data_IF_830063777129
#
_entry.id   IF_830063777129
#
_cell.length_a   1.000
_cell.length_b   1.000
_cell.length_c   1.000
_cell.angle_alpha   90.00
_cell.angle_beta   90.00
_cell.angle_gamma   90.00
#
_symmetry.space_group_name_H-M   'P 1'
#
loop_
_entity.id
_entity.type
_entity.pdbx_description
1 polymer ?
#
# COMPACT_ATOMS: atom_id res chain seq x y z
N UNK A 1 -32.19 12.24 4.65
CA UNK A 1 -31.47 11.37 4.98
C UNK A 1 -29.92 12.28 5.21
N UNK A 2 -29.34 12.39 5.99
CA UNK A 2 -28.02 12.87 5.72
C UNK A 2 -26.96 12.09 5.45
N UNK A 3 -26.42 12.29 4.64
CA UNK A 3 -25.12 11.32 4.32
C UNK A 3 -24.24 12.13 4.85
N UNK A 4 -24.18 11.36 6.22
CA UNK A 4 -22.89 11.41 6.88
C UNK A 4 -21.61 11.70 6.12
N UNK A 5 -20.75 12.56 6.02
CA UNK A 5 -19.76 12.79 5.26
C UNK A 5 -18.69 11.69 5.71
N UNK A 6 -18.06 10.68 4.75
CA UNK A 6 -17.24 9.74 5.05
C UNK A 6 -15.80 9.89 4.75
N UNK A 7 -15.69 11.31 3.75
CA UNK A 7 -14.65 11.60 3.86
C UNK A 7 -14.36 12.82 4.44
N UNK A 8 -13.19 12.81 5.84
CA UNK A 8 -12.84 13.60 6.71
C UNK A 8 -11.53 14.70 6.23
N UNK A 9 -11.70 15.82 6.47
CA UNK A 9 -10.59 16.82 5.75
C UNK A 9 -9.45 16.93 7.04
N UNK A 10 -9.03 16.41 7.43
CA UNK A 10 -7.84 16.32 8.27
C UNK A 10 -7.81 14.69 8.90
N UNK A 11 -7.03 14.65 9.16
CA UNK A 11 -6.71 13.38 9.56
C UNK A 11 -7.02 12.96 11.05
N UNK A 12 -7.92 11.47 11.63
CA UNK A 12 -8.27 11.02 12.34
C UNK A 12 -7.70 10.03 13.19
N UNK A 13 -7.94 9.81 14.62
CA UNK A 13 -7.62 8.90 15.17
C UNK A 13 -8.05 7.46 15.29
N UNK A 14 -7.08 6.86 14.28
CA UNK A 14 -7.12 5.45 13.51
C UNK A 14 -5.48 4.57 12.73
N UNK A 15 -6.02 3.45 12.22
CA UNK A 15 -4.96 2.76 11.27
C UNK A 15 -4.15 4.24 10.27
N UNK A 16 -3.24 4.67 9.87
CA UNK A 16 -2.49 5.30 8.91
C UNK A 16 -1.76 3.94 7.74
N UNK A 17 -2.64 4.28 6.58
CA UNK A 17 -1.96 3.13 5.58
C UNK A 17 -1.39 4.23 4.22
N UNK A 18 -0.04 3.36 3.94
CA UNK A 18 0.49 4.22 2.85
C UNK A 18 0.06 2.93 1.39
N UNK A 19 -0.33 4.18 0.58
CA UNK A 19 -0.46 3.39 -1.21
C UNK A 19 0.40 3.69 -2.07
N UNK A 20 0.14 2.86 -2.75
CA UNK A 20 1.20 3.12 -4.00
C UNK A 20 0.99 2.10 -5.46
N UNK A 21 0.69 2.75 -6.64
CA UNK A 21 0.96 1.55 -7.59
C UNK A 21 2.07 1.68 -8.33
N UNK A 22 2.53 0.45 -9.23
CA UNK A 22 3.79 0.22 -10.29
C UNK A 22 3.05 -0.01 -11.47
N UNK A 23 3.08 0.61 -12.63
CA UNK A 23 3.01 0.16 -13.60
C UNK A 23 3.88 -1.28 -14.73
N UNK A 24 5.01 -1.52 -14.19
CA UNK A 24 6.02 -2.26 -14.94
C UNK A 24 5.67 -3.13 -14.18
N UNK A 25 5.06 -3.57 -12.80
CA UNK A 25 4.90 -5.09 -12.22
C UNK A 25 3.08 -4.58 -12.01
N UNK A 26 2.49 -4.17 -12.52
CA UNK A 26 1.24 -4.05 -12.47
C UNK A 26 0.51 -4.41 -11.15
N UNK A 27 1.27 -3.71 -10.60
CA UNK A 27 1.01 -4.12 -9.41
C UNK A 27 0.11 -2.67 -8.28
N UNK A 28 -0.89 -2.42 -7.31
CA UNK A 28 -1.06 -2.00 -6.05
C UNK A 28 -0.54 -2.65 -5.08
N UNK A 29 -0.24 -1.66 -4.22
CA UNK A 29 0.32 -1.96 -2.65
C UNK A 29 -0.73 -1.02 -1.41
N UNK A 30 -0.33 -1.93 -0.64
CA UNK A 30 -0.93 -1.29 0.57
C UNK A 30 0.25 -1.72 2.13
N UNK A 31 1.01 -0.21 2.47
CA UNK A 31 1.43 -0.69 3.51
C UNK A 31 1.15 -0.05 4.98
N UNK A 32 1.23 -0.61 6.20
CA UNK A 32 0.95 0.24 7.58
C UNK A 32 2.07 -0.59 8.04
N UNK A 33 1.73 0.37 9.81
CA UNK A 33 2.40 -0.28 10.81
C UNK A 33 1.57 -1.04 11.76
N UNK A 34 2.12 -1.83 12.27
CA UNK A 34 1.11 -2.69 13.46
C UNK A 34 2.59 -3.43 14.43
N UNK A 35 2.27 -3.01 15.80
CA UNK A 35 3.50 -3.52 16.66
C UNK A 35 4.17 -2.86 16.69
N UNK A 36 4.64 -1.79 16.00
CA UNK A 36 6.18 -1.82 15.58
C UNK A 36 6.77 -2.11 14.54
N UNK A 37 5.99 -3.00 13.71
CA UNK A 37 6.68 -3.90 12.30
C UNK A 37 5.92 -3.22 11.11
N UNK A 38 6.53 -3.31 10.24
CA UNK A 38 5.67 -2.65 8.83
C UNK A 38 5.11 -3.98 8.27
N UNK A 39 3.96 -3.74 7.50
CA UNK A 39 3.50 -4.51 6.89
C UNK A 39 3.02 -4.38 5.92
N UNK A 40 2.56 -5.54 4.72
CA UNK A 40 2.11 -5.28 3.09
C UNK A 40 1.25 -5.99 2.98
N UNK A 41 0.23 -5.29 1.97
CA UNK A 41 -0.44 -6.44 1.12
C UNK A 41 -0.37 -5.61 -0.40
N UNK A 42 -0.23 -6.91 -1.33
CA UNK A 42 -0.38 -6.27 -2.51
C UNK A 42 -1.65 -7.10 -3.47
N UNK A 43 -2.30 -6.74 -4.52
CA UNK A 43 -2.78 -6.96 -6.04
C UNK A 43 -2.08 -6.82 -6.78
N UNK A 44 -2.38 -7.41 -7.74
CA UNK A 44 -1.75 -7.35 -9.33
C UNK A 44 -2.94 -7.31 -10.50
N UNK A 45 -2.70 -6.77 -11.51
CA UNK A 45 -3.36 -7.12 -12.41
C UNK A 45 -3.16 -5.75 -13.48
N UNK A 46 -2.89 -6.71 -14.89
CA UNK A 46 -2.49 -6.24 -15.93
C UNK A 46 -3.70 -5.50 -16.74
N UNK A 47 -4.61 -5.47 -16.50
CA UNK A 47 -5.42 -4.61 -17.52
C UNK A 47 -6.11 -3.44 -16.72
N UNK A 48 -5.58 -2.90 -15.67
CA UNK A 48 -5.50 -1.65 -14.99
C UNK A 48 -4.41 -0.85 -15.41
N UNK A 49 -4.96 0.56 -15.54
CA UNK A 49 -3.54 1.45 -15.79
C UNK A 49 -3.26 2.01 -14.51
N UNK A 50 -1.88 2.77 -14.45
CA UNK A 50 -1.31 3.39 -13.17
C UNK A 50 -2.33 3.55 -12.18
N UNK A 51 -3.10 5.00 -12.88
CA UNK A 51 -4.18 5.20 -12.08
C UNK A 51 -5.49 4.38 -11.59
N UNK A 52 -5.63 3.67 -12.12
CA UNK A 52 -6.76 2.34 -11.82
C UNK A 52 -6.27 1.37 -10.66
N UNK A 53 -4.99 1.05 -10.52
CA UNK A 53 -4.06 0.40 -9.62
C UNK A 53 -3.66 1.20 -8.24
N UNK A 54 -3.40 2.63 -8.58
CA UNK A 54 -3.54 3.42 -7.06
C UNK A 54 -5.05 3.37 -6.54
N UNK A 55 -6.03 3.70 -7.54
CA UNK A 55 -7.20 3.45 -6.70
C UNK A 55 -7.56 2.19 -6.18
N UNK A 56 -7.46 1.07 -6.72
CA UNK A 56 -7.05 -0.42 -6.38
C UNK A 56 -6.22 -0.68 -5.00
N UNK A 57 -5.40 0.33 -4.83
CA UNK A 57 -4.47 0.70 -3.18
C UNK A 57 -5.77 1.22 -2.49
N UNK A 58 -6.38 2.10 -2.77
CA UNK A 58 -6.99 2.90 -2.03
C UNK A 58 -8.28 1.55 -1.47
N UNK A 59 -8.79 0.72 -2.48
CA UNK A 59 -9.95 -0.57 -2.46
C UNK A 59 -9.32 -1.55 -1.51
N UNK A 60 -7.72 -2.12 -1.98
CA UNK A 60 -7.64 -2.67 -0.72
C UNK A 60 -7.46 -1.86 0.49
N UNK A 61 -6.71 -0.96 0.98
CA UNK A 61 -6.95 -0.26 2.26
C UNK A 61 -8.05 -0.21 2.84
N UNK A 62 -9.37 0.25 2.27
CA UNK A 62 -10.80 0.25 3.10
C UNK A 62 -10.81 -1.15 3.07
N UNK A 63 -10.44 -2.35 2.59
CA UNK A 63 -11.04 -3.70 2.66
C UNK A 63 -10.45 -4.18 3.99
N UNK A 64 -9.01 -3.81 4.10
CA UNK A 64 -8.16 -4.11 5.63
C UNK A 64 -8.55 -3.59 6.40
N UNK A 65 -9.42 -2.24 6.72
CA UNK A 65 -9.84 -1.63 7.75
C UNK A 65 -11.58 -0.99 7.59
N UNK A 66 -12.02 -1.83 7.45
CA UNK A 66 -13.63 -1.47 7.11
C UNK A 66 -14.48 -0.65 8.15
N UNK A 67 -13.85 -0.92 9.74
CA UNK A 67 -14.66 -0.38 10.85
C UNK A 67 -13.92 0.31 10.99
N UNK A 68 -12.83 0.91 11.38
CA UNK A 68 -12.32 2.05 11.58
C UNK A 68 -12.21 3.36 11.09
N UNK A 69 -11.74 4.55 11.84
CA UNK A 69 -11.07 5.69 10.69
C UNK A 69 -9.92 5.37 10.00
N UNK A 70 -9.73 5.54 8.64
CA UNK A 70 -8.58 5.05 8.04
C UNK A 70 -8.34 6.37 7.63
N UNK A 71 -6.85 6.44 7.34
CA UNK A 71 -5.84 7.71 6.98
C UNK A 71 -5.01 7.24 5.92
N UNK A 72 -5.72 7.41 4.71
CA UNK A 72 -4.44 6.67 3.72
C UNK A 72 -3.82 8.24 3.13
N UNK A 73 -2.37 7.38 3.21
CA UNK A 73 -1.37 8.50 2.51
C UNK A 73 -1.09 7.80 1.11
N UNK A 74 -1.28 8.61 0.09
CA UNK A 74 -0.92 8.46 -1.27
C UNK A 74 -0.37 9.37 -1.60
N UNK A 75 1.04 9.39 -3.04
CA UNK A 75 1.54 10.21 -3.59
C UNK A 75 0.85 10.29 -5.07
N UNK A 76 -0.16 9.76 -5.11
CA UNK A 76 -0.89 9.58 -6.34
C UNK A 76 -1.99 11.14 -6.18
N UNK A 77 -1.73 12.24 -6.69
CA UNK A 77 -2.29 13.51 -5.99
C UNK A 77 -3.70 13.33 -7.44
N UNK A 78 -3.71 12.59 -8.18
CA UNK A 78 -4.92 12.15 -9.24
C UNK A 78 -5.91 11.43 -8.15
N UNK A 79 -5.51 10.02 -7.19
CA UNK A 79 -6.16 9.67 -6.55
C UNK A 79 -6.99 10.23 -5.43
N UNK A 80 -5.81 10.61 -4.96
CA UNK A 80 -6.15 12.11 -3.28
C UNK A 80 -7.46 13.15 -3.66
N UNK A 81 -7.10 13.60 -4.83
CA UNK A 81 -8.20 14.68 -5.76
C UNK A 81 -9.80 14.11 -6.09
N UNK A 82 -9.30 13.03 -6.62
CA UNK A 82 -10.78 11.90 -6.48
C UNK A 82 -11.26 11.34 -5.69
N UNK A 83 -10.75 10.82 -4.28
CA UNK A 83 -11.62 10.54 -3.30
C UNK A 83 -12.58 12.06 -2.63
N UNK A 84 -11.33 12.96 -2.66
CA UNK A 84 -12.47 14.01 -2.52
C UNK A 84 -13.09 14.51 -3.06
N UNK A 85 -13.08 14.51 -4.07
CA UNK A 85 -14.09 15.37 -5.18
C UNK A 85 -15.28 13.97 -5.29
N UNK A 86 -15.29 12.71 -4.84
CA UNK A 86 -16.50 11.83 -4.67
C UNK A 86 -16.98 12.66 -3.03
N UNK A 87 -16.41 13.08 -2.25
CA UNK A 87 -17.53 13.61 -1.43
C UNK A 87 -18.09 14.61 -1.25
N UNK A 88 -18.44 15.65 -2.37
CA UNK A 88 -18.87 16.06 -3.16
C UNK A 88 -20.48 15.89 -4.12
N UNK A 89 -21.26 16.83 -4.01
CA UNK A 89 -22.13 16.90 -4.96
C UNK A 89 -21.84 16.65 -6.67
N UNK A 90 -21.25 15.42 -6.85
CA UNK A 90 -21.10 15.22 -8.35
C UNK A 90 -21.31 13.70 -8.89
N UNK A 91 -21.51 13.50 -9.73
CA UNK A 91 -20.94 12.10 -9.97
C UNK A 91 -19.79 11.83 -11.12
N UNK A 92 -18.63 11.07 -10.63
CA UNK A 92 -17.54 11.23 -11.73
C UNK A 92 -17.71 9.75 -12.16
N UNK A 93 -18.15 9.50 -13.37
CA UNK A 93 -18.49 8.10 -14.31
C UNK A 93 -16.90 7.30 -14.68
N UNK A 94 -15.97 8.32 -14.61
CA UNK A 94 -14.89 7.84 -14.83
C UNK A 94 -14.54 6.40 -14.19
N UNK A 95 -14.27 5.38 -15.02
CA UNK A 95 -12.90 3.95 -14.87
C UNK A 95 -12.60 3.98 -13.16
N UNK A 96 -11.72 5.16 -12.94
CA UNK A 96 -11.51 5.14 -11.63
C UNK A 96 -11.68 5.15 -10.59
N UNK A 97 -13.19 6.15 -11.08
CA UNK A 97 -14.20 7.04 -9.65
C UNK A 97 -14.91 5.43 -9.43
N UNK A 98 -15.02 4.89 -10.85
CA UNK A 98 -16.26 3.53 -10.36
C UNK A 98 -15.46 2.63 -9.51
N UNK A 99 -13.99 1.93 -9.72
CA UNK A 99 -13.08 1.37 -8.85
C UNK A 99 -13.55 1.86 -7.01
N UNK A 100 -13.32 3.36 -6.78
CA UNK A 100 -13.48 4.09 -5.74
C UNK A 100 -14.50 3.73 -4.94
N UNK A 101 -15.98 3.79 -5.55
CA UNK A 101 -17.29 3.99 -5.85
C UNK A 101 -18.03 2.82 -4.54
N UNK A 102 -17.52 2.20 -4.36
CA UNK A 102 -17.94 0.35 -4.06
C UNK A 102 -16.91 0.45 -2.44
N UNK A 103 -15.86 0.82 -2.54
CA UNK A 103 -15.17 0.89 -1.51
C UNK A 103 -15.80 1.90 -0.40
N UNK A 104 -15.75 2.81 -1.19
CA UNK A 104 -15.76 4.39 -0.41
C UNK A 104 -17.37 4.03 0.30
N UNK A 105 -18.22 3.66 -0.86
CA UNK A 105 -19.93 3.68 -0.74
C UNK A 105 -19.91 1.89 0.84
N UNK A 106 -19.02 1.48 0.83
CA UNK A 106 -19.06 -0.10 1.83
C UNK A 106 -18.28 0.43 3.19
N UNK A 107 -17.24 0.77 2.94
CA UNK A 107 -16.53 1.20 3.93
C UNK A 107 -17.60 1.75 5.34
N UNK A 108 -17.49 1.42 6.60
CA UNK A 108 -18.33 1.89 7.62
C UNK A 108 -17.69 2.52 8.51
N UNK A 109 -16.45 2.31 8.57
CA UNK A 109 -15.63 3.69 9.39
C UNK A 109 -15.34 5.22 8.00
N UNK A 110 -15.24 6.35 9.00
CA UNK A 110 -14.83 7.17 7.87
C UNK A 110 -13.49 7.32 7.46
N UNK A 111 -12.92 7.64 5.88
CA UNK A 111 -11.43 8.10 5.60
C UNK A 111 -10.84 9.38 5.63
N UNK A 112 -10.09 9.76 5.67
CA UNK A 112 -8.80 10.74 5.71
C UNK A 112 -8.08 10.31 4.40
N UNK A 113 -8.01 11.74 3.68
CA UNK A 113 -6.90 11.20 2.37
C UNK A 113 -5.79 12.31 2.52
N UNK A 114 -4.22 11.96 2.39
CA UNK A 114 -3.38 12.77 3.07
C UNK A 114 -2.51 12.54 1.24
N UNK A 115 -2.57 13.69 0.53
CA UNK A 115 -1.01 13.75 -0.20
C UNK A 115 0.00 14.12 0.10
N UNK A 116 1.05 13.17 0.00
CA UNK A 116 2.28 13.39 -0.13
C UNK A 116 2.99 13.36 -1.40
N UNK A 117 3.98 14.54 -1.44
CA UNK A 117 5.23 14.49 -2.73
C UNK A 117 6.19 13.36 -2.62
N UNK A 118 6.31 12.81 -3.30
CA UNK A 118 7.16 11.42 -3.73
C UNK A 118 8.62 12.17 -3.83
N UNK A 119 8.61 13.52 -3.84
CA UNK A 119 10.34 14.03 -4.17
C UNK A 119 10.49 14.88 -3.01
N UNK A 120 9.60 14.73 -1.81
CA UNK A 120 10.18 15.52 -0.47
C UNK A 120 11.38 15.41 -0.26
N UNK A 121 12.32 16.38 0.18
CA UNK A 121 13.60 16.23 1.16
C UNK A 121 13.26 15.58 2.57
N UNK A 122 12.11 16.30 3.31
CA UNK A 122 11.71 16.27 4.72
C UNK A 122 11.57 14.45 4.67
N UNK A 123 12.95 13.93 5.58
CA UNK A 123 12.43 12.61 5.83
C UNK A 123 11.92 12.53 7.05
N UNK A 124 10.90 12.01 6.97
CA UNK A 124 9.95 11.34 8.15
C UNK A 124 9.13 10.52 8.14
N UNK A 125 7.93 10.36 9.21
CA UNK A 125 7.38 9.13 8.91
C UNK A 125 6.36 9.03 7.40
N UNK A 126 5.94 10.01 7.66
CA UNK A 126 5.12 9.65 5.93
C UNK A 126 5.89 9.49 4.62
N UNK A 127 6.87 10.10 4.78
CA UNK A 127 7.69 9.52 3.61
C UNK A 127 8.56 8.48 3.42
N UNK A 128 9.05 7.78 5.08
CA UNK A 128 9.47 6.44 4.69
C UNK A 128 8.23 5.42 4.91
N UNK A 129 7.00 5.76 4.87
CA UNK A 129 5.65 5.00 4.86
C UNK A 129 5.53 5.18 3.12
N UNK A 130 5.63 5.97 2.03
CA UNK A 130 5.61 6.18 0.78
C UNK A 130 6.80 5.24 0.24
N UNK A 131 8.23 5.62 1.16
CA UNK A 131 9.06 4.96 0.01
C UNK A 131 8.63 3.37 -0.08
N UNK A 132 8.25 2.92 1.17
CA UNK A 132 7.86 1.36 1.06
C UNK A 132 7.15 1.03 0.65
N UNK A 133 5.73 1.87 0.18
CA UNK A 133 4.63 1.69 -0.61
C UNK A 133 5.31 1.98 -2.09
N UNK A 134 5.63 2.41 -2.21
CA UNK A 134 6.71 2.15 -3.46
C UNK A 134 8.14 1.14 -3.87
N UNK A 135 8.21 0.79 -3.22
CA UNK A 135 9.20 -0.48 -2.74
C UNK A 135 8.44 -1.63 -3.24
N UNK A 136 7.46 -1.68 -2.57
CA UNK A 136 6.14 -3.01 -2.32
C UNK A 136 5.56 -2.88 -3.61
N UNK A 137 5.51 -1.71 -4.07
CA UNK A 137 4.68 -1.77 -5.40
C UNK A 137 5.74 -1.72 -6.84
N UNK A 138 6.73 -1.48 -6.58
CA UNK A 138 7.47 -2.05 -7.77
C UNK A 138 8.02 -3.41 -7.68
N UNK A 139 7.58 -4.17 -6.63
CA UNK A 139 8.25 -5.83 -6.33
C UNK A 139 9.74 -5.78 -5.79
N UNK A 140 9.88 -4.42 -5.05
CA UNK A 140 11.09 -4.89 -4.20
C UNK A 140 10.74 -5.48 -2.47
N UNK A 141 11.26 -6.27 -2.34
CA UNK A 141 10.88 -6.95 -1.21
C UNK A 141 11.00 -6.70 -0.21
N UNK A 142 10.38 -6.06 0.95
CA UNK A 142 11.89 -6.28 2.15
C UNK A 142 12.56 -7.24 2.58
N UNK A 143 13.70 -7.23 3.51
CA UNK A 143 14.46 -8.13 3.90
C UNK A 143 13.24 -8.96 4.85
N UNK A 144 12.51 -8.44 5.16
CA UNK A 144 11.21 -9.27 5.89
C UNK A 144 10.80 -10.60 4.72
N UNK A 145 9.74 -10.04 4.12
CA UNK A 145 9.30 -11.11 3.14
C UNK A 145 10.42 -12.08 2.34
N UNK A 146 11.65 -11.64 2.42
CA UNK A 146 12.55 -12.47 1.89
C UNK A 146 12.81 -13.71 2.93
N UNK A 147 12.71 -13.48 4.42
CA UNK A 147 13.10 -14.37 5.96
C UNK A 147 11.33 -14.78 5.33
N UNK A 148 10.61 -14.57 5.52
CA UNK A 148 9.18 -15.34 5.67
C UNK A 148 9.14 -16.17 4.07
N UNK A 149 9.64 -15.87 3.20
CA UNK A 149 9.58 -16.60 1.82
C UNK A 149 10.75 -17.91 1.85
N UNK A 150 11.87 -17.52 2.76
CA UNK A 150 13.02 -18.47 3.01
C UNK A 150 12.66 -19.91 3.85
N UNK A 151 11.83 -19.14 5.24
CA UNK A 151 11.29 -19.87 5.80
C UNK A 151 10.22 -20.69 5.07
N UNK A 152 9.72 -20.59 4.37
CA UNK A 152 8.42 -21.32 3.53
C UNK A 152 8.59 -22.41 2.56
N UNK A 153 9.64 -21.91 1.93
CA UNK A 153 10.59 -22.32 0.84
C UNK A 153 11.88 -23.39 0.91
N UNK A 154 12.53 -22.75 2.06
CA UNK A 154 13.79 -22.96 2.26
C UNK A 154 14.70 -22.65 0.70
N UNK A 155 14.24 -21.60 0.10
CA UNK A 155 15.40 -21.12 -1.22
C UNK A 155 16.67 -20.68 -0.79
N UNK A 156 18.02 -20.89 -1.97
CA UNK A 156 18.72 -20.63 -1.66
C UNK A 156 19.55 -18.68 -1.36
N UNK A 157 20.27 -18.26 -0.92
CA UNK A 157 20.60 -17.07 -1.03
C UNK A 157 20.37 -16.02 -2.17
N UNK A 158 21.41 -16.87 -3.30
CA UNK A 158 21.26 -16.55 -4.42
C UNK A 158 19.60 -16.23 -5.26
N UNK A 159 19.10 -17.53 -5.50
CA UNK A 159 18.05 -17.18 -6.09
C UNK A 159 16.60 -16.48 -4.75
N UNK A 160 16.94 -16.50 -3.58
CA UNK A 160 16.05 -15.74 -2.82
C UNK A 160 16.10 -13.98 -2.92
N UNK A 161 17.88 -13.65 -2.87
CA UNK A 161 18.08 -12.16 -3.49
C UNK A 161 17.54 -12.09 -5.22
N UNK A 162 17.23 -12.88 -5.99
CA UNK A 162 17.16 -12.49 -7.32
C UNK A 162 15.85 -12.57 -7.06
N UNK A 163 14.57 -13.19 -6.36
CA UNK A 163 13.32 -13.05 -6.34
C UNK A 163 12.63 -11.86 -5.74
N UNK A 164 13.45 -11.60 -4.78
CA UNK A 164 12.92 -10.09 -4.02
C UNK A 164 13.88 -9.04 -4.13
N UNK A 165 14.39 -9.17 -4.93
CA UNK A 165 15.29 -7.65 -5.41
C UNK A 165 16.26 -7.22 -4.11
N UNK A 166 16.71 -8.09 -3.05
CA UNK A 166 17.41 -7.54 -2.12
C UNK A 166 18.73 -7.70 -2.43
N UNK A 167 19.61 -7.39 -1.51
CA UNK A 167 21.04 -7.34 -1.26
C UNK A 167 21.51 -8.86 -1.23
N UNK A 168 22.21 -9.20 -1.88
CA UNK A 168 22.41 -10.75 -1.54
C UNK A 168 23.21 -11.07 -0.23
N UNK A 169 24.32 -10.04 0.61
CA UNK A 169 24.21 -9.69 1.59
C UNK A 169 23.46 -9.90 2.64
N UNK A 170 22.35 -9.25 2.73
CA UNK A 170 21.52 -9.24 3.66
C UNK A 170 20.25 -10.55 3.37
N UNK A 171 20.36 -11.37 2.69
CA UNK A 171 19.63 -11.93 2.42
C UNK A 171 20.52 -13.51 2.50
N UNK A 172 21.82 -13.55 2.45
CA UNK A 172 22.86 -14.29 3.36
C UNK A 172 22.81 -14.76 5.06
N UNK A 173 22.28 -13.72 5.36
CA UNK A 173 22.02 -13.62 6.69
C UNK A 173 20.89 -14.46 7.18
N UNK A 174 19.85 -13.74 6.40
CA UNK A 174 18.56 -14.62 6.63
C UNK A 174 18.77 -16.19 6.32
N UNK A 175 19.16 -16.85 5.35
CA UNK A 175 19.69 -17.80 5.37
C UNK A 175 20.38 -18.37 6.37
N UNK A 176 21.53 -18.09 6.92
CA UNK A 176 22.29 -18.23 8.06
C UNK A 176 22.06 -18.38 9.13
N UNK A 177 20.84 -17.82 9.62
CA UNK A 177 19.83 -17.91 10.63
C UNK A 177 18.85 -18.93 10.69
N UNK A 178 18.54 -19.20 9.43
CA UNK A 178 17.43 -20.67 9.37
C UNK A 178 18.26 -21.67 10.28
N UNK A 179 17.72 -22.40 10.90
CA UNK A 179 17.64 -23.86 11.51
C UNK A 179 17.92 -24.74 10.57
N UNK A 180 16.98 -24.56 9.90
CA UNK A 180 17.12 -25.94 9.00
C UNK A 180 17.79 -26.03 7.79
N UNK A 181 18.32 -24.84 7.53
CA UNK A 181 19.33 -24.93 6.24
C UNK A 181 20.98 -24.81 6.93
N UNK A 182 20.97 -24.81 8.16
CA UNK A 182 22.69 -24.84 8.78
C UNK A 182 23.04 -26.32 8.56
N UNK A 183 22.64 -27.48 8.19
CA UNK A 183 22.90 -28.90 8.55
C UNK A 183 23.85 -28.81 7.00
#
# INVERSE_FOLDING_TARGET
IDLQRKIMDRPQKGPTVFTDACSATSTAAVVWQSEGEWRCIKTTDQALSVQQLEAMAVVLACGLFPMEHLNIVTDSMFVAKLCLAMSGPGVSTSKTALILEEALSSQKGTISVIHVNSHSPIKGFFQAGNDKADAAAKGLWTLRDARQLHESLHVGAKALAKTCGTSVTDVKHVVATCPHCQK
#
